data_IF_913961303362
#
_entry.id   IF_913961303362
#
_cell.length_a   1.000
_cell.length_b   1.000
_cell.length_c   1.000
_cell.angle_alpha   90.00
_cell.angle_beta   90.00
_cell.angle_gamma   90.00
#
_symmetry.space_group_name_H-M   'P 1'
#
loop_
_entity.id
_entity.type
_entity.pdbx_description
1 polymer ?
#
# COMPACT_ATOMS: atom_id res chain seq x y z
N UNK A 1 27.26 4.79 0.53
CA UNK A 1 25.92 5.78 -0.08
C UNK A 1 24.48 4.62 -0.62
N UNK A 2 25.08 3.30 -0.89
CA UNK A 2 23.85 2.36 -1.04
C UNK A 2 22.45 2.04 0.14
N UNK A 3 23.33 2.51 1.76
CA UNK A 3 22.13 2.30 2.61
C UNK A 3 20.82 3.23 2.42
N UNK A 4 21.67 4.42 2.17
CA UNK A 4 20.25 5.74 1.77
C UNK A 4 19.66 5.45 1.03
N UNK A 5 19.61 4.69 -0.06
CA UNK A 5 18.98 4.31 -1.45
C UNK A 5 18.20 3.48 -0.94
N UNK A 6 18.17 1.58 -0.34
CA UNK A 6 17.68 0.64 -0.01
C UNK A 6 16.69 1.45 1.28
N UNK A 7 17.22 2.08 2.41
CA UNK A 7 16.10 2.62 2.99
C UNK A 7 15.14 3.36 2.49
N UNK A 8 15.53 4.24 1.75
CA UNK A 8 14.59 5.46 0.46
C UNK A 8 13.73 4.40 0.01
N UNK A 9 13.87 3.55 -0.28
CA UNK A 9 13.18 2.41 -1.23
C UNK A 9 12.08 1.92 -0.54
N UNK A 10 12.36 1.10 1.20
CA UNK A 10 11.51 1.11 1.80
C UNK A 10 10.58 1.56 2.34
N UNK A 11 11.03 2.62 2.69
CA UNK A 11 9.97 3.60 3.09
C UNK A 11 9.41 4.21 2.12
N UNK A 12 9.19 4.43 0.82
CA UNK A 12 8.38 4.30 -0.32
C UNK A 12 7.34 3.32 -0.27
N UNK A 13 7.55 2.28 0.03
CA UNK A 13 6.88 1.18 0.14
C UNK A 13 5.66 1.43 1.36
N UNK A 14 6.63 1.46 2.26
CA UNK A 14 5.86 1.25 3.49
C UNK A 14 4.82 2.82 3.57
N UNK A 15 5.25 4.12 2.97
CA UNK A 15 4.34 4.92 2.62
C UNK A 15 3.46 4.61 2.17
N UNK A 16 3.09 4.06 0.57
CA UNK A 16 2.42 3.09 0.01
C UNK A 16 1.58 2.44 0.61
N UNK A 17 1.66 1.38 1.48
CA UNK A 17 1.43 0.47 2.45
C UNK A 17 0.16 1.23 3.66
N UNK A 18 0.86 2.58 3.74
CA UNK A 18 -0.12 3.67 4.69
C UNK A 18 -1.26 3.87 3.58
N UNK A 19 -1.24 4.54 2.49
CA UNK A 19 -1.88 5.24 1.59
C UNK A 19 -3.36 3.71 1.73
N UNK A 20 -2.83 2.64 1.34
CA UNK A 20 -3.39 1.82 1.14
C UNK A 20 -4.59 1.05 2.46
N UNK A 21 -3.96 1.22 3.87
CA UNK A 21 -4.47 1.34 4.79
C UNK A 21 -5.64 2.96 5.07
N UNK A 22 -4.87 3.46 4.83
CA UNK A 22 -5.80 5.06 4.88
C UNK A 22 -7.04 4.83 3.90
N UNK A 23 -6.89 4.46 2.46
CA UNK A 23 -8.18 4.14 1.42
C UNK A 23 -8.98 3.33 2.26
N UNK A 24 -8.79 1.79 3.14
CA UNK A 24 -9.84 1.15 3.42
C UNK A 24 -10.38 1.72 4.10
N UNK A 25 -9.51 2.10 5.65
CA UNK A 25 -10.22 2.98 6.92
C UNK A 25 -11.24 4.20 6.21
N UNK A 26 -10.62 4.73 5.33
CA UNK A 26 -11.73 5.93 5.05
C UNK A 26 -13.34 5.02 3.98
N UNK A 27 -13.15 4.12 3.04
CA UNK A 27 -14.08 3.35 2.53
C UNK A 27 -15.09 3.05 4.02
N UNK A 28 -14.14 2.38 5.08
CA UNK A 28 -15.07 1.71 6.05
C UNK A 28 -16.00 2.99 6.63
N UNK A 29 -15.26 3.91 7.04
CA UNK A 29 -15.46 5.12 7.69
C UNK A 29 -16.69 5.34 7.10
N UNK A 30 -17.06 6.17 5.60
CA UNK A 30 -17.91 6.31 4.69
C UNK A 30 -18.85 4.98 4.83
N UNK A 31 -18.55 3.92 4.72
CA UNK A 31 -20.08 2.67 4.55
C UNK A 31 -20.32 2.65 5.64
N UNK A 32 -20.22 2.72 7.04
CA UNK A 32 -20.61 3.17 8.16
C UNK A 32 -21.40 4.22 8.98
N UNK A 33 -21.13 5.02 7.77
CA UNK A 33 -21.88 6.26 8.28
C UNK A 33 -21.04 7.28 9.20
N UNK A 34 -20.10 7.04 9.76
CA UNK A 34 -19.52 7.41 10.50
C UNK A 34 -18.93 8.96 9.78
N UNK A 35 -18.49 8.84 8.75
CA UNK A 35 -17.85 10.46 8.07
C UNK A 35 -19.04 10.97 7.16
N UNK A 36 -18.83 11.77 6.32
CA UNK A 36 -19.78 12.27 5.34
C UNK A 36 -19.42 12.61 4.07
N UNK A 37 -19.36 11.46 3.29
CA UNK A 37 -18.60 12.24 1.27
C UNK A 37 -18.82 12.91 1.51
N UNK A 38 -20.30 14.12 1.46
CA UNK A 38 -20.82 15.19 0.73
C UNK A 38 -19.50 16.60 1.26
N UNK A 39 -18.27 16.29 2.58
CA UNK A 39 -17.83 16.96 2.79
C UNK A 39 -16.80 17.24 1.91
N UNK A 40 -16.06 18.20 1.09
CA UNK A 40 -15.60 18.13 0.03
C UNK A 40 -14.11 18.01 0.52
N UNK A 41 -13.84 18.56 1.93
CA UNK A 41 -12.13 17.28 2.25
C UNK A 41 -12.27 16.49 2.10
N UNK A 42 -12.96 15.26 2.88
CA UNK A 42 -13.60 14.02 3.11
C UNK A 42 -13.70 13.04 1.56
N UNK A 43 -14.12 14.00 0.55
CA UNK A 43 -14.25 13.38 -1.14
C UNK A 43 -13.08 13.81 -1.47
N UNK A 44 -12.19 14.62 -1.38
CA UNK A 44 -10.39 14.86 -1.75
C UNK A 44 -9.84 14.13 -1.54
N UNK A 45 -9.67 13.37 -0.03
CA UNK A 45 -9.07 12.58 0.35
C UNK A 45 -9.58 11.44 0.43
N UNK A 46 -10.55 10.69 0.02
CA UNK A 46 -11.31 9.61 -0.75
C UNK A 46 -10.67 9.17 -2.24
N UNK A 47 -11.09 10.50 -3.17
CA UNK A 47 -10.65 10.53 -4.25
C UNK A 47 -9.08 10.59 -4.74
N UNK A 48 -8.26 11.08 -4.00
CA UNK A 48 -7.07 10.82 -4.00
C UNK A 48 -6.64 9.51 -3.68
N UNK A 49 -6.94 9.13 -2.62
CA UNK A 49 -6.42 7.62 -2.04
C UNK A 49 -6.99 6.56 -2.69
N UNK A 50 -8.51 6.84 -3.59
CA UNK A 50 -8.68 5.75 -4.66
C UNK A 50 -7.21 5.80 -5.61
N UNK A 51 -7.58 7.29 -6.16
CA UNK A 51 -6.88 7.06 -7.67
C UNK A 51 -5.15 6.75 -7.39
N UNK A 52 -4.50 6.67 -5.86
CA UNK A 52 -3.88 6.39 -5.50
C UNK A 52 -3.28 4.53 -5.77
N UNK A 53 -4.21 3.69 -4.62
CA UNK A 53 -4.68 2.68 -4.70
C UNK A 53 -5.44 2.02 -5.50
N UNK A 54 -6.36 2.63 -6.22
CA UNK A 54 -7.13 1.57 -7.12
C UNK A 54 -6.54 0.88 -8.59
N UNK A 55 -5.77 1.34 -8.90
CA UNK A 55 -4.79 0.66 -10.54
C UNK A 55 -4.31 -0.39 -9.45
N UNK A 56 -3.62 -0.54 -8.72
CA UNK A 56 -2.95 -1.76 -7.77
C UNK A 56 -4.21 -3.09 -7.13
N UNK A 57 -5.55 -2.39 -6.63
CA UNK A 57 -5.96 -3.22 -5.98
C UNK A 57 -6.93 -3.63 -7.32
N UNK A 58 -7.26 -3.19 -8.21
CA UNK A 58 -7.97 -3.28 -9.76
C UNK A 58 -7.17 -4.53 -9.96
N UNK A 59 -5.81 -4.58 -10.34
CA UNK A 59 -5.24 -5.86 -10.81
C UNK A 59 -5.25 -6.95 -9.78
N UNK A 60 -5.36 -6.77 -8.55
CA UNK A 60 -5.61 -7.94 -8.19
C UNK A 60 -7.18 -8.25 -7.35
N UNK A 61 -8.12 -7.56 -7.75
CA UNK A 61 -9.71 -7.84 -8.04
C UNK A 61 -9.60 -8.89 -9.35
N UNK A 62 -9.12 -8.30 -10.50
CA UNK A 62 -9.08 -9.66 -11.65
C UNK A 62 -9.08 -11.07 -11.26
N UNK A 63 -8.05 -11.15 -10.58
CA UNK A 63 -7.66 -12.56 -10.24
C UNK A 63 -8.25 -13.30 -8.64
N UNK A 64 -9.26 -12.49 -8.46
CA UNK A 64 -9.73 -13.27 -7.02
C UNK A 64 -11.48 -13.36 -7.64
N UNK A 65 -11.81 -14.25 -6.94
CA UNK A 65 -13.31 -14.79 -7.16
C UNK A 65 -14.47 -13.66 -6.27
N UNK A 66 -15.44 -13.05 -7.16
CA UNK A 66 -16.41 -12.29 -6.43
C UNK A 66 -16.50 -12.76 -4.33
N UNK A 67 -15.92 -12.41 -3.86
CA UNK A 67 -16.30 -12.17 -2.08
C UNK A 67 -17.67 -11.72 -1.80
N UNK A 68 -18.20 -11.04 -2.59
CA UNK A 68 -19.65 -10.78 -2.09
C UNK A 68 -19.51 -9.08 -1.66
N UNK A 69 -19.58 -8.67 -0.07
CA UNK A 69 -19.35 -7.40 0.16
C UNK A 69 -17.95 -7.27 0.66
N UNK A 70 -16.92 -8.24 0.91
CA UNK A 70 -15.68 -7.53 1.80
C UNK A 70 -14.70 -7.81 0.24
N UNK A 71 -14.35 -6.83 0.33
CA UNK A 71 -12.97 -6.83 -0.59
C UNK A 71 -11.69 -7.12 0.05
N UNK A 72 -11.44 -8.34 -0.21
CA UNK A 72 -9.43 -8.47 0.31
C UNK A 72 -8.49 -8.33 -0.27
N UNK A 73 -8.87 -7.42 -1.77
CA UNK A 73 -7.85 -6.73 -2.78
C UNK A 73 -6.58 -6.14 -1.61
N UNK A 74 -6.79 -5.42 -0.67
CA UNK A 74 -5.89 -4.75 0.24
C UNK A 74 -5.26 -5.35 0.56
N UNK A 75 -5.74 -5.78 1.50
CA UNK A 75 -5.01 -7.43 2.72
C UNK A 75 -3.66 -7.79 1.66
N UNK A 76 -4.34 -8.62 0.68
CA UNK A 76 -3.36 -9.32 -0.75
C UNK A 76 -2.26 -8.15 -0.93
N UNK A 77 -2.62 -6.78 -1.48
CA UNK A 77 -1.77 -5.77 -1.78
C UNK A 77 -0.91 -5.56 -0.70
N UNK A 78 -1.23 -4.94 0.39
CA UNK A 78 -0.62 -5.35 1.79
C UNK A 78 0.63 -6.06 1.68
N UNK A 79 0.48 -7.81 2.07
CA UNK A 79 0.94 -9.04 2.15
C UNK A 79 1.60 -9.21 0.47
N UNK A 80 1.87 -8.46 -0.71
CA UNK A 80 2.90 -8.21 -2.02
C UNK A 80 3.63 -7.61 -1.55
N UNK A 81 3.42 -5.80 -1.14
CA UNK A 81 3.97 -5.42 -0.17
C UNK A 81 4.99 -4.99 0.15
N UNK A 82 4.52 -5.81 1.50
CA UNK A 82 5.76 -6.55 2.93
C UNK A 82 6.21 -7.80 1.77
N UNK A 83 6.03 -8.74 1.06
CA UNK A 83 7.34 -9.66 0.29
C UNK A 83 8.10 -8.99 -0.11
N UNK A 84 7.65 -7.62 -0.99
CA UNK A 84 8.72 -6.82 -1.65
C UNK A 84 9.74 -6.10 -1.04
N UNK A 85 9.25 -5.90 0.71
CA UNK A 85 9.82 -5.16 0.99
C UNK A 85 11.37 -6.04 1.86
N UNK A 86 10.45 -7.80 2.25
CA UNK A 86 11.63 -8.66 2.62
C UNK A 86 12.42 -8.88 1.58
N UNK A 87 12.11 -9.01 0.03
CA UNK A 87 13.62 -9.13 -1.04
C UNK A 87 14.21 -8.25 -1.24
N UNK A 88 13.67 -6.85 -0.75
CA UNK A 88 14.63 -5.94 -0.98
C UNK A 88 15.43 -5.67 0.75
N UNK A 89 15.35 -5.98 1.49
CA UNK A 89 16.01 -6.20 2.62
C UNK A 89 16.81 -7.19 3.05
N UNK A 90 16.57 -8.36 2.21
CA UNK A 90 17.54 -9.39 1.59
C UNK A 90 18.90 -8.89 0.60
N UNK A 91 18.13 -8.36 -0.72
CA UNK A 91 19.18 -7.85 -1.53
C UNK A 91 20.40 -7.01 -0.43
N UNK A 92 19.36 -6.17 0.11
CA UNK A 92 20.26 -5.07 0.54
C UNK A 92 21.83 -5.87 1.77
N UNK A 93 21.08 -6.96 2.70
CA UNK A 93 21.81 -7.49 3.37
C UNK A 93 22.90 -8.30 2.59
N UNK A 94 22.81 -9.16 1.48
CA UNK A 94 23.45 -9.43 0.97
C UNK A 94 24.97 -8.83 -0.27
N UNK A 95 24.15 -7.40 -0.02
CA UNK A 95 25.31 -6.18 -0.57
C UNK A 95 25.99 -5.77 0.45
N UNK A 96 25.97 -5.52 1.41
CA UNK A 96 26.35 -5.39 2.55
C UNK A 96 27.56 -6.57 3.23
N UNK A 97 27.00 -7.67 2.65
CA UNK A 97 27.80 -8.60 3.34
C UNK A 97 29.24 -8.91 2.27
N UNK A 98 28.87 -8.49 1.07
CA UNK A 98 29.76 -8.67 -0.05
C UNK A 98 30.59 -7.47 0.03
N UNK A 99 30.87 -6.28 0.76
CA UNK A 99 31.26 -5.38 1.42
C UNK A 99 31.27 -4.33 0.35
N UNK A 100 30.40 -4.16 -0.39
CA UNK A 100 30.07 -2.82 -0.88
C UNK A 100 29.52 -1.66 -0.20
N UNK A 101 29.57 -1.58 0.82
CA UNK A 101 29.79 -0.57 1.92
C UNK A 101 30.03 0.96 1.65
N UNK A 102 30.37 1.63 0.82
CA UNK A 102 31.02 2.20 0.55
C UNK A 102 29.82 3.63 -0.11
#
# INVERSE_FOLDING_TARGET
>A
MVNAIFWLADELISLYIFAVIAAVVISMLIAFGVINSRNQIVYQVADFLGRLTDPALNVIRRWLPNFGSIDISPVILILLLDALRMVLGDIHLHLALVGLNF
#
